data_IF_988061154331
#
_entry.id   IF_988061154331
#
_cell.length_a   1.000
_cell.length_b   1.000
_cell.length_c   1.000
_cell.angle_alpha   90.00
_cell.angle_beta   90.00
_cell.angle_gamma   90.00
#
_symmetry.space_group_name_H-M   'P 1'
#
loop_
_entity.id
_entity.type
_entity.pdbx_description
1 polymer ?
#
# COMPACT_ATOMS: atom_id res chain seq x y z
N UNK A 1 6.84 5.24 16.16
CA UNK A 1 6.15 4.49 15.91
C UNK A 1 5.81 4.60 14.26
N UNK A 2 6.39 3.81 13.39
CA UNK A 2 6.03 3.84 11.88
C UNK A 2 5.46 4.27 10.88
N UNK A 3 4.56 4.88 10.98
CA UNK A 3 3.43 4.90 10.42
C UNK A 3 3.46 5.72 9.33
N UNK A 4 2.39 5.87 8.37
CA UNK A 4 3.07 6.90 7.67
C UNK A 4 1.25 6.57 6.44
N UNK A 5 0.43 7.49 6.01
CA UNK A 5 -0.62 7.57 5.20
C UNK A 5 -0.60 8.59 4.07
N UNK A 6 -0.75 8.32 2.72
CA UNK A 6 -0.71 8.81 1.48
C UNK A 6 -1.21 8.21 0.71
N UNK A 7 -2.13 9.27 -0.07
CA UNK A 7 -3.02 9.41 -1.38
C UNK A 7 -1.53 9.41 -2.78
N UNK A 8 -2.51 8.71 -3.34
CA UNK A 8 -1.79 9.28 -4.82
C UNK A 8 -3.22 8.68 -6.16
N UNK A 9 -3.42 10.37 -6.56
CA UNK A 9 -4.34 10.05 -7.37
C UNK A 9 -3.95 10.47 -8.39
N UNK A 10 -4.31 9.27 -9.52
CA UNK A 10 -4.35 9.72 -10.85
C UNK A 10 -5.17 9.95 -12.01
N UNK A 11 -5.26 10.15 -12.94
CA UNK A 11 -6.14 9.91 -13.92
C UNK A 11 -6.71 8.55 -14.30
N UNK A 12 -6.38 7.86 -14.05
CA UNK A 12 -6.52 6.11 -14.14
C UNK A 12 -7.06 5.67 -12.89
N UNK A 13 -6.38 6.14 -11.33
CA UNK A 13 -6.37 5.66 -10.19
C UNK A 13 -6.23 6.47 -8.90
N UNK A 14 -7.29 5.71 -7.97
CA UNK A 14 -6.99 6.53 -6.92
C UNK A 14 -6.94 5.23 -5.40
N UNK A 15 -5.81 6.01 -4.96
CA UNK A 15 -5.08 5.26 -4.04
C UNK A 15 -5.27 5.98 -2.77
N UNK A 16 -5.76 5.20 -1.64
CA UNK A 16 -5.46 5.80 -0.38
C UNK A 16 -4.56 4.49 0.56
N UNK A 17 -3.63 4.91 1.06
CA UNK A 17 -2.92 3.75 2.27
C UNK A 17 -2.50 4.31 3.18
N UNK A 18 -2.38 3.22 3.88
CA UNK A 18 -1.75 3.88 5.50
C UNK A 18 -0.62 2.61 5.97
N UNK A 19 0.42 3.26 6.38
CA UNK A 19 1.42 2.11 6.58
C UNK A 19 1.68 2.10 7.52
N UNK A 20 2.06 0.93 8.19
CA UNK A 20 2.63 1.02 10.03
C UNK A 20 3.34 -0.26 9.96
N UNK A 21 4.58 -0.26 9.91
CA UNK A 21 5.99 -0.97 9.99
C UNK A 21 6.45 -1.45 11.02
N UNK A 22 5.23 -0.80 12.78
CA UNK A 22 5.59 -1.69 13.94
C UNK A 22 4.19 -1.80 14.11
N UNK A 23 3.28 -2.53 13.48
CA UNK A 23 2.03 -3.24 13.41
C UNK A 23 2.40 -4.62 13.63
N UNK A 24 1.55 -5.49 13.43
CA UNK A 24 0.99 -6.93 13.71
C UNK A 24 0.61 -7.67 12.57
N UNK A 25 0.89 -7.27 11.88
CA UNK A 25 0.26 -7.88 10.34
C UNK A 25 -1.14 -7.84 9.73
N UNK A 26 -1.69 -6.56 10.49
CA UNK A 26 -3.27 -6.82 10.61
C UNK A 26 -3.23 -6.00 8.79
N UNK A 27 -4.36 -6.86 8.06
CA UNK A 27 -4.37 -5.55 6.72
C UNK A 27 -6.12 -5.84 6.62
N UNK A 28 -5.87 -4.66 5.52
CA UNK A 28 -7.49 -4.20 4.87
C UNK A 28 -7.29 -3.88 3.73
N UNK A 29 -6.78 -4.78 2.49
CA UNK A 29 -6.97 -4.48 1.27
C UNK A 29 -7.79 -4.72 0.21
N UNK A 30 -8.38 -3.34 -0.33
CA UNK A 30 -9.17 -3.20 -1.41
C UNK A 30 -8.90 -2.87 -2.80
N UNK A 31 -8.32 -3.49 -3.76
CA UNK A 31 -7.76 -2.98 -5.10
C UNK A 31 -8.92 -3.08 -6.27
N UNK A 32 -9.78 -3.71 -6.10
CA UNK A 32 -10.54 -4.51 -7.10
C UNK A 32 -10.32 -5.46 -7.64
N UNK A 33 -8.98 -6.31 -7.25
CA UNK A 33 -8.38 -7.24 -8.25
C UNK A 33 -8.19 -8.22 -7.00
N UNK A 34 -8.93 -9.41 -6.95
CA UNK A 34 -8.68 -10.49 -5.99
C UNK A 34 -7.09 -11.10 -5.71
N UNK A 35 -6.60 -11.49 -7.06
CA UNK A 35 -5.27 -12.00 -6.90
C UNK A 35 -4.60 -11.43 -5.80
N UNK A 36 -4.11 -9.41 -6.62
CA UNK A 36 -3.53 -8.87 -6.22
C UNK A 36 -3.95 -8.56 -4.64
N UNK A 37 -5.55 -8.17 -4.21
CA UNK A 37 -5.69 -8.42 -2.74
C UNK A 37 -4.63 -9.79 -1.80
N UNK A 38 -4.55 -10.64 -2.24
CA UNK A 38 -4.30 -11.85 -1.42
C UNK A 38 -2.87 -11.89 -1.68
N UNK A 39 -2.05 -11.05 -2.95
CA UNK A 39 -1.33 -11.12 -2.77
C UNK A 39 0.50 -9.96 -1.72
N UNK A 40 -0.75 -8.41 -1.36
CA UNK A 40 -0.63 -7.75 -0.73
C UNK A 40 -1.09 -8.18 0.73
N UNK A 41 -2.26 -8.81 1.06
CA UNK A 41 -2.39 -9.59 2.50
C UNK A 41 -1.46 -10.37 2.78
N UNK A 42 -0.78 -11.24 1.75
CA UNK A 42 0.32 -12.01 2.44
C UNK A 42 1.27 -11.52 2.56
N UNK A 43 1.56 -10.25 2.16
CA UNK A 43 2.74 -9.36 2.31
C UNK A 43 2.79 -8.45 2.93
N UNK A 44 1.76 -8.37 3.80
CA UNK A 44 1.71 -7.29 5.07
C UNK A 44 1.74 -8.19 6.36
N UNK A 45 0.92 -9.68 6.32
CA UNK A 45 0.74 -10.75 7.54
C UNK A 45 2.51 -11.16 7.85
N UNK A 46 3.13 -11.67 6.62
CA UNK A 46 4.38 -12.14 6.51
C UNK A 46 5.49 -11.22 7.28
N UNK A 47 5.55 -10.17 6.46
CA UNK A 47 6.51 -9.03 7.37
C UNK A 47 5.73 -8.14 7.81
N UNK A 48 4.72 -8.82 8.75
CA UNK A 48 4.13 -8.29 10.47
C UNK A 48 4.51 -7.03 10.38
N UNK A 49 3.54 -6.11 9.28
CA UNK A 49 2.71 -4.47 9.43
C UNK A 49 1.69 -4.44 9.24
N UNK A 50 1.26 -3.52 9.24
CA UNK A 50 -0.10 -3.16 9.22
C UNK A 50 -0.37 -2.51 7.87
N UNK A 51 -1.39 -2.62 7.11
CA UNK A 51 -1.97 -2.34 5.81
C UNK A 51 -2.84 -2.07 5.43
N UNK A 52 -3.36 -0.64 5.38
CA UNK A 52 -4.55 -0.36 4.88
C UNK A 52 -4.67 0.18 3.56
N UNK A 53 -5.25 -0.45 2.29
CA UNK A 53 -4.57 0.08 1.38
C UNK A 53 -6.60 -0.13 0.89
N UNK A 54 -7.06 0.65 0.10
CA UNK A 54 -7.94 0.68 -0.78
C UNK A 54 -7.43 1.32 -2.15
N UNK A 55 -8.20 1.08 -3.46
CA UNK A 55 -7.77 1.58 -4.84
C UNK A 55 -9.08 1.17 -5.72
N UNK A 56 -9.20 2.35 -6.11
CA UNK A 56 -10.49 2.15 -7.49
C UNK A 56 -9.49 2.92 -8.92
N UNK A 57 -9.12 1.81 -9.34
CA UNK A 57 -8.48 1.83 -10.90
C UNK A 57 -9.47 1.62 -11.95
N UNK A 58 -8.90 1.57 -13.38
CA UNK A 58 -9.60 1.20 -14.10
C UNK A 58 -9.49 0.08 -14.35
N UNK A 59 -9.73 -1.15 -13.63
CA UNK A 59 -9.36 -2.72 -13.66
C UNK A 59 -10.54 -3.08 -14.83
N UNK A 60 -11.44 -2.43 -14.77
CA UNK A 60 -12.35 -3.43 -16.40
C UNK A 60 -11.60 -3.20 -17.63
N UNK A 61 -10.69 -2.68 -17.47
CA UNK A 61 -9.33 -2.86 -18.92
C UNK A 61 -8.51 -3.28 -19.11
N UNK A 62 -8.04 -3.39 -17.58
CA UNK A 62 -6.70 -4.10 -17.31
C UNK A 62 -6.16 -3.92 -15.45
N UNK A 63 -5.66 -5.08 -15.48
CA UNK A 63 -5.10 -4.26 -13.79
C UNK A 63 -3.50 -3.33 -14.18
N UNK A 64 -3.16 -3.57 -15.35
CA UNK A 64 -2.12 -2.57 -15.49
C UNK A 64 -1.72 -1.33 -14.43
N UNK A 65 -2.31 -0.45 -14.84
CA UNK A 65 -2.02 0.71 -14.47
C UNK A 65 -2.76 0.50 -12.45
N UNK A 66 -3.32 0.35 -12.03
CA UNK A 66 -3.74 -0.34 -10.94
C UNK A 66 -2.41 -0.88 -9.83
N UNK A 67 -1.76 -1.84 -10.50
CA UNK A 67 -1.23 -2.80 -9.56
C UNK A 67 0.56 -1.75 -10.07
N UNK A 68 0.87 -1.08 -10.96
CA UNK A 68 1.78 -0.34 -11.03
C UNK A 68 1.76 0.85 -10.15
N UNK A 69 0.03 1.85 -10.19
CA UNK A 69 0.72 2.76 -9.20
C UNK A 69 0.67 2.32 -7.73
N UNK A 70 -0.01 1.17 -7.30
CA UNK A 70 0.18 0.41 -6.20
C UNK A 70 1.37 0.13 -5.83
N UNK A 71 2.46 -0.56 -6.75
CA UNK A 71 3.58 -0.48 -6.18
C UNK A 71 4.42 0.85 -5.60
N UNK A 72 3.59 1.67 -6.75
CA UNK A 72 4.86 3.24 -6.93
C UNK A 72 4.38 3.75 -5.46
N UNK A 73 2.90 3.74 -4.95
CA UNK A 73 2.49 4.50 -3.77
C UNK A 73 3.15 3.48 -2.45
N UNK A 74 3.44 2.17 -2.44
CA UNK A 74 4.03 1.43 -1.77
C UNK A 74 5.36 1.21 -1.48
N UNK A 75 6.16 2.10 -2.34
CA UNK A 75 7.35 2.39 -2.68
C UNK A 75 7.91 3.40 -1.46
N UNK A 76 6.86 4.30 -1.99
CA UNK A 76 7.09 6.14 -1.18
C UNK A 76 6.25 5.80 0.17
N UNK A 77 5.48 4.69 0.38
CA UNK A 77 5.28 4.83 1.94
C UNK A 77 6.16 3.92 2.58
N UNK A 78 6.81 3.20 2.52
CA UNK A 78 8.27 2.04 2.60
C UNK A 78 9.34 3.45 3.01
N UNK A 79 9.17 4.25 1.92
CA UNK A 79 10.64 5.09 1.88
C UNK A 79 10.23 6.05 2.64
N UNK A 80 9.27 6.42 3.34
CA UNK A 80 8.64 7.75 4.11
C UNK A 80 8.85 7.23 5.68
N UNK A 81 8.44 5.77 6.35
CA UNK A 81 8.57 5.37 7.41
C UNK A 81 9.64 5.03 7.48
N UNK A 82 10.90 4.40 6.00
CA UNK A 82 12.12 4.10 7.42
C UNK A 82 13.09 5.51 6.95
N UNK A 83 12.84 6.59 6.34
CA UNK A 83 13.24 7.84 6.76
C UNK A 83 13.23 8.91 7.82
N UNK A 84 11.94 8.38 8.55
CA UNK A 84 11.30 8.61 9.49
C UNK A 84 12.09 8.02 10.78
N UNK A 85 12.33 6.63 10.92
CA UNK A 85 13.82 6.21 11.57
C UNK A 85 15.14 6.99 11.42
N UNK A 86 15.37 6.87 10.43
CA UNK A 86 16.84 7.45 10.52
C UNK A 86 16.55 8.77 11.32
N UNK A 87 15.77 9.90 10.78
CA UNK A 87 15.64 11.04 11.52
C UNK A 87 15.68 10.96 13.26
N UNK A 88 15.60 10.11 13.65
CA UNK A 88 15.69 9.38 15.06
C UNK A 88 16.88 9.75 15.96
N UNK A 89 17.83 9.85 15.09
CA UNK A 89 19.04 9.66 16.19
C UNK A 89 19.32 11.24 16.62
#
# INVERSE_FOLDING_TARGET
MREVSLERNTNETQIELTLNLDGAGRYQVDTGCGFLNHMLELFARHGRFDLVLTCHGDVEVDYHHTAEDIGIALGQAFAKALESMLKKE
#
